data_IF_985397348928
#
_entry.id   IF_985397348928
#
_cell.length_a   1.000
_cell.length_b   1.000
_cell.length_c   1.000
_cell.angle_alpha   90.00
_cell.angle_beta   90.00
_cell.angle_gamma   90.00
#
_symmetry.space_group_name_H-M   'P 1'
#
loop_
_entity.id
_entity.type
_entity.pdbx_description
1 polymer ?
#
# COMPACT_ATOMS: atom_id res chain seq x y z
N UNK A 1 39.58 8.61 30.31
CA UNK A 1 38.98 9.10 29.20
C UNK A 1 38.23 8.46 28.33
N UNK A 2 36.93 8.26 28.23
CA UNK A 2 35.98 7.16 27.44
C UNK A 2 36.11 7.76 26.15
N UNK A 3 36.42 7.31 24.79
CA UNK A 3 36.49 7.65 23.59
C UNK A 3 34.64 7.77 23.34
N UNK A 4 34.48 9.13 22.62
CA UNK A 4 33.31 9.44 22.13
C UNK A 4 33.09 8.67 21.21
N UNK A 5 32.95 7.74 20.58
CA UNK A 5 32.72 6.75 19.95
C UNK A 5 31.36 7.74 18.53
N UNK A 6 32.24 8.24 17.18
CA UNK A 6 31.94 8.66 16.44
C UNK A 6 30.59 7.83 15.50
N UNK A 7 29.33 8.75 15.42
CA UNK A 7 28.04 8.18 14.96
C UNK A 7 28.40 7.75 13.57
N UNK A 8 27.96 6.67 13.50
CA UNK A 8 28.37 5.72 12.45
C UNK A 8 26.91 6.60 11.06
N UNK A 9 27.33 6.94 10.00
CA UNK A 9 25.94 8.09 9.38
C UNK A 9 25.71 6.53 8.34
N UNK A 10 24.29 6.52 8.85
CA UNK A 10 23.35 5.73 8.05
C UNK A 10 23.19 5.80 6.30
N UNK A 11 23.70 4.88 5.03
CA UNK A 11 23.41 4.89 3.97
C UNK A 11 22.93 3.80 3.82
N UNK A 12 21.81 4.01 2.98
CA UNK A 12 21.04 3.22 1.84
C UNK A 12 22.02 2.70 0.54
N UNK A 13 21.71 1.46 0.10
CA UNK A 13 22.80 1.37 -1.51
C UNK A 13 21.01 0.98 -2.22
N UNK A 14 21.45 1.57 -3.11
CA UNK A 14 19.94 1.15 -4.91
C UNK A 14 21.00 0.05 -5.40
N UNK A 15 21.04 -0.96 -6.09
CA UNK A 15 21.46 -1.66 -7.11
C UNK A 15 20.80 -1.41 -8.52
N UNK A 16 21.48 -0.88 -9.38
CA UNK A 16 20.89 -0.53 -10.66
C UNK A 16 19.92 -2.02 -11.12
N UNK A 17 20.18 -3.03 -10.94
CA UNK A 17 19.42 -4.55 -10.94
C UNK A 17 18.08 -4.18 -10.72
N UNK A 18 17.67 -3.48 -9.76
CA UNK A 18 16.04 -2.93 -8.92
C UNK A 18 15.89 -1.75 -10.01
N UNK A 19 16.60 -0.40 -10.09
CA UNK A 19 16.37 0.95 -10.84
C UNK A 19 16.26 -0.05 -12.19
N UNK A 20 16.54 -0.73 -13.20
CA UNK A 20 16.26 -0.86 -14.26
C UNK A 20 14.88 -1.83 -14.53
N UNK A 21 14.57 -2.62 -12.81
CA UNK A 21 13.87 -3.27 -13.58
C UNK A 21 12.16 -2.87 -14.05
N UNK A 22 11.44 -3.16 -14.42
CA UNK A 22 10.02 -2.96 -14.99
C UNK A 22 9.30 -2.69 -13.80
N UNK A 23 9.56 -3.03 -12.73
CA UNK A 23 8.74 -3.14 -11.18
C UNK A 23 8.86 -1.64 -10.72
N UNK A 24 10.28 -0.90 -10.95
CA UNK A 24 10.54 0.33 -10.09
C UNK A 24 10.43 1.31 -11.65
N UNK A 25 10.46 1.09 -12.83
CA UNK A 25 9.74 1.57 -13.84
C UNK A 25 8.56 2.32 -14.26
N UNK A 26 7.83 1.16 -13.67
CA UNK A 26 5.85 1.38 -13.81
C UNK A 26 5.92 2.40 -12.57
N UNK A 27 6.45 2.21 -11.39
CA UNK A 27 6.19 2.89 -10.09
C UNK A 27 5.98 4.56 -10.25
N UNK A 28 5.32 5.06 -10.18
CA UNK A 28 5.01 6.76 -9.23
C UNK A 28 5.86 6.94 -9.03
N UNK A 29 6.34 8.23 -9.05
CA UNK A 29 7.20 9.58 -7.59
C UNK A 29 6.71 8.99 -6.30
N UNK A 30 5.71 9.19 -5.91
CA UNK A 30 5.24 9.03 -4.49
C UNK A 30 5.71 7.75 -4.04
N UNK A 31 5.39 6.57 -4.74
CA UNK A 31 5.85 4.96 -4.34
C UNK A 31 7.44 4.61 -4.25
N UNK A 32 8.02 5.72 -5.58
CA UNK A 32 9.45 5.16 -5.35
C UNK A 32 10.06 6.29 -4.12
N UNK A 33 9.60 7.14 -3.95
CA UNK A 33 10.37 8.29 -2.30
C UNK A 33 9.55 7.42 -1.21
N UNK A 34 8.47 6.75 -0.84
CA UNK A 34 8.11 5.95 0.07
C UNK A 34 9.06 4.69 0.39
N UNK A 35 9.48 3.89 -0.79
CA UNK A 35 10.46 2.79 -0.91
C UNK A 35 11.75 3.34 -0.05
N UNK A 36 12.30 4.54 -0.68
CA UNK A 36 13.50 5.20 -0.20
C UNK A 36 13.36 5.13 1.15
N UNK A 37 12.12 5.52 1.64
CA UNK A 37 11.92 5.57 3.15
C UNK A 37 12.10 4.46 3.41
N UNK A 38 11.48 3.72 3.34
CA UNK A 38 11.21 1.92 3.84
C UNK A 38 12.79 1.21 4.05
N UNK A 39 13.54 2.09 2.86
CA UNK A 39 15.05 1.46 2.69
C UNK A 39 15.94 1.73 4.09
N UNK A 40 15.56 3.38 4.17
CA UNK A 40 16.04 4.27 5.18
C UNK A 40 15.89 3.86 6.36
N UNK A 41 14.63 3.03 7.07
CA UNK A 41 14.07 2.62 8.47
C UNK A 41 14.93 1.53 8.28
N UNK A 42 15.12 0.63 7.57
CA UNK A 42 15.51 -0.79 7.30
C UNK A 42 16.75 -0.76 8.03
N UNK A 43 16.68 -1.85 9.40
CA UNK A 43 17.62 -3.04 9.43
C UNK A 43 17.71 -3.98 9.65
N UNK A 44 18.85 -4.63 9.12
CA UNK A 44 19.18 -6.18 9.12
C UNK A 44 18.12 -7.00 10.11
N UNK A 45 17.88 -6.91 11.41
CA UNK A 45 17.11 -7.31 12.21
C UNK A 45 15.65 -7.29 12.22
N UNK A 46 15.31 -5.94 11.64
CA UNK A 46 14.10 -5.70 11.21
C UNK A 46 13.08 -6.06 10.16
N UNK A 47 13.85 -6.54 9.62
CA UNK A 47 13.25 -6.89 7.85
C UNK A 47 12.04 -7.54 8.19
N UNK A 48 10.80 -7.45 7.90
CA UNK A 48 9.34 -7.86 8.17
C UNK A 48 8.93 -7.42 9.39
N UNK A 49 9.63 -6.45 10.02
CA UNK A 49 8.74 -5.62 11.57
C UNK A 49 8.76 -3.97 11.00
N UNK A 50 9.06 -3.62 9.66
CA UNK A 50 9.15 -2.42 9.25
C UNK A 50 7.74 -1.58 8.98
N UNK A 51 8.00 -0.67 10.08
CA UNK A 51 6.05 -0.02 10.24
C UNK A 51 6.49 1.63 9.94
N UNK A 52 5.76 2.00 8.90
CA UNK A 52 5.33 3.41 8.43
C UNK A 52 3.82 3.82 8.63
N UNK A 53 3.44 4.48 9.37
CA UNK A 53 2.18 4.48 9.33
C UNK A 53 1.79 5.35 8.26
N UNK A 54 0.82 5.63 7.93
CA UNK A 54 0.19 6.14 6.63
C UNK A 54 0.35 7.81 6.83
N UNK A 55 0.06 8.43 8.45
CA UNK A 55 0.32 9.90 8.84
C UNK A 55 1.79 10.27 8.31
N UNK A 56 2.97 9.21 8.67
CA UNK A 56 4.13 9.49 8.68
C UNK A 56 4.47 9.70 7.41
N UNK A 57 4.12 8.53 6.41
CA UNK A 57 4.42 8.78 5.23
C UNK A 57 4.00 9.86 4.84
N UNK A 58 2.38 10.26 4.91
CA UNK A 58 2.34 11.84 4.42
C UNK A 58 3.65 12.62 4.90
N UNK A 59 4.21 12.63 5.85
CA UNK A 59 4.97 13.81 6.37
C UNK A 59 6.16 13.73 5.70
N UNK A 60 6.85 12.45 5.45
CA UNK A 60 8.21 12.33 5.31
C UNK A 60 8.18 12.39 4.20
N UNK A 61 7.39 11.68 2.43
CA UNK A 61 6.81 12.23 1.18
C UNK A 61 6.56 13.42 0.80
N UNK A 62 5.81 14.53 1.74
CA UNK A 62 5.38 15.60 1.67
C UNK A 62 3.84 15.22 0.49
N UNK A 63 3.04 14.23 1.02
CA UNK A 63 1.95 13.96 -0.08
C UNK A 63 0.37 14.04 1.02
N UNK A 64 -0.57 14.07 0.21
CA UNK A 64 -1.75 14.30 0.53
C UNK A 64 -1.85 12.52 1.20
N UNK A 65 -3.15 12.57 2.20
CA UNK A 65 -3.24 10.78 2.48
C UNK A 65 -3.61 10.12 1.30
N UNK A 66 -4.34 10.55 0.37
CA UNK A 66 -5.25 9.48 -0.52
C UNK A 66 -3.45 8.47 -1.40
N UNK A 67 -2.91 10.21 -1.74
CA UNK A 67 -1.42 9.49 -2.33
C UNK A 67 -0.84 8.99 -1.52
N UNK A 68 -0.74 8.74 -0.16
CA UNK A 68 0.16 7.89 0.32
C UNK A 68 -0.37 6.62 0.47
N UNK A 69 -1.40 6.30 0.84
CA UNK A 69 -2.29 5.05 0.72
C UNK A 69 -2.34 4.67 -0.38
N UNK A 70 -2.06 5.07 -1.96
CA UNK A 70 -1.97 4.62 -3.15
C UNK A 70 -0.52 3.88 -3.10
N UNK A 71 0.10 5.13 -2.30
CA UNK A 71 1.92 4.40 -2.78
C UNK A 71 2.00 3.48 -1.93
N UNK A 72 1.56 2.70 -0.91
CA UNK A 72 1.66 1.48 -0.14
C UNK A 72 1.36 0.47 -1.28
N UNK A 73 -0.26 0.87 -1.76
CA UNK A 73 -0.49 0.05 -2.48
C UNK A 73 0.00 -0.94 -4.06
N UNK A 74 0.63 0.56 -4.37
CA UNK A 74 1.26 0.09 -5.79
C UNK A 74 2.53 -0.62 -5.11
N UNK A 75 3.65 -0.51 -4.39
CA UNK A 75 4.60 -1.22 -4.04
C UNK A 75 4.11 -2.30 -3.39
N UNK A 76 3.00 -2.81 -2.96
CA UNK A 76 3.16 -3.95 -2.79
C UNK A 76 2.34 -4.87 -3.97
N UNK A 77 1.32 -4.07 -5.04
CA UNK A 77 1.07 -4.59 -6.08
C UNK A 77 2.31 -5.10 -7.25
N UNK A 78 2.94 -4.22 -6.81
CA UNK A 78 4.62 -4.54 -7.23
C UNK A 78 5.66 -5.44 -6.88
N UNK A 79 5.15 -6.04 -5.39
CA UNK A 79 6.16 -6.78 -5.08
C UNK A 79 7.45 -6.23 -4.72
N UNK A 80 7.43 -4.70 -3.97
CA UNK A 80 8.31 -4.02 -3.37
C UNK A 80 8.33 -4.85 -1.62
N UNK A 81 7.20 -4.12 -1.20
CA UNK A 81 6.70 -4.68 0.08
C UNK A 81 5.89 -5.75 0.06
N UNK A 82 5.82 -6.81 1.31
CA UNK A 82 4.80 -7.32 1.96
C UNK A 82 4.18 -7.31 3.07
N UNK A 83 3.11 -7.29 3.59
CA UNK A 83 2.49 -7.16 4.79
C UNK A 83 2.67 -8.31 5.16
N UNK A 84 3.71 -8.27 6.58
CA UNK A 84 3.82 -9.62 7.11
C UNK A 84 2.15 -9.34 8.37
N UNK A 85 2.18 -8.20 9.08
CA UNK A 85 1.04 -8.76 10.19
C UNK A 85 0.36 -7.47 9.87
N UNK A 86 -0.82 -7.26 10.03
CA UNK A 86 -2.06 -6.04 9.95
C UNK A 86 -1.80 -5.44 11.10
N UNK A 87 -2.48 -4.16 10.79
CA UNK A 87 -2.92 -3.29 11.64
C UNK A 87 -3.68 -4.08 12.50
N UNK A 88 -3.00 -3.92 14.10
CA UNK A 88 -4.07 -3.91 15.39
C UNK A 88 -4.77 -2.52 16.12
N UNK A 89 -5.37 -1.87 15.64
CA UNK A 89 -5.90 -1.05 16.56
C UNK A 89 -6.15 -1.03 18.03
N UNK A 90 -6.54 -2.31 18.99
CA UNK A 90 -6.64 -2.43 20.18
C UNK A 90 -5.28 -2.62 20.85
N UNK A 91 -4.22 -3.20 20.00
CA UNK A 91 -2.96 -3.53 20.43
C UNK A 91 -2.51 -1.97 20.05
N UNK A 92 -2.95 -1.05 19.04
CA UNK A 92 -2.03 0.14 19.14
C UNK A 92 -1.22 -0.03 17.86
N UNK A 93 -0.83 -1.09 17.02
CA UNK A 93 -0.17 -1.91 16.33
C UNK A 93 -0.17 -1.14 15.06
N UNK A 94 0.86 -0.90 13.84
CA UNK A 94 0.70 -0.12 12.51
C UNK A 94 0.95 -1.51 11.97
N UNK A 95 0.37 -1.94 10.69
CA UNK A 95 0.63 -2.22 9.84
C UNK A 95 2.42 -2.51 9.70
N UNK A 96 3.14 -4.24 9.59
CA UNK A 96 3.93 -4.32 9.34
C UNK A 96 4.24 -4.83 8.19
N UNK A 97 5.64 -4.45 7.26
CA UNK A 97 5.80 -4.48 6.76
C UNK A 97 7.10 -5.29 6.44
N UNK A 98 7.39 -6.31 5.39
CA UNK A 98 8.78 -6.91 4.96
C UNK A 98 9.54 -6.23 3.50
N UNK A 99 10.24 -6.06 3.25
CA UNK A 99 11.23 -5.59 1.85
C UNK A 99 11.58 -6.83 1.60
N UNK A 100 11.08 -7.32 0.37
CA UNK A 100 11.67 -8.49 -0.44
C UNK A 100 12.68 -8.40 -1.23
N UNK A 101 13.30 -7.17 -1.25
CA UNK A 101 14.37 -7.37 -1.92
C UNK A 101 16.07 -7.71 -1.00
N UNK A 102 15.43 -7.27 0.35
CA UNK A 102 16.46 -7.56 1.38
C UNK A 102 16.31 -9.16 1.81
N UNK A 103 17.54 -9.75 2.60
CA UNK A 103 17.42 -11.39 3.58
C UNK A 103 16.30 -10.62 5.02
N UNK A 104 15.39 -11.84 5.06
CA UNK A 104 15.10 -11.74 6.51
C UNK A 104 15.47 -13.35 7.49
N UNK A 105 16.30 -12.61 8.59
CA UNK A 105 16.91 -13.57 9.58
C UNK A 105 17.56 -14.90 8.81
N UNK A 106 18.43 -14.73 7.85
CA UNK A 106 18.98 -15.44 7.29
C UNK A 106 18.31 -16.95 6.09
N UNK A 107 17.39 -16.06 5.62
CA UNK A 107 16.30 -16.36 4.69
C UNK A 107 16.61 -15.50 3.27
N UNK A 108 16.73 -16.21 2.11
CA UNK A 108 17.42 -15.31 0.90
C UNK A 108 15.91 -14.59 1.01
N UNK A 109 16.55 -13.01 0.15
CA UNK A 109 15.47 -12.27 -0.22
C UNK A 109 14.77 -12.74 -1.36
N UNK A 110 13.09 -12.69 -1.26
CA UNK A 110 11.95 -13.06 -1.89
C UNK A 110 12.15 -12.57 -3.57
N UNK A 111 12.86 -11.28 -3.47
CA UNK A 111 12.80 -10.75 -5.14
C UNK A 111 11.66 -10.70 -5.92
N UNK A 112 10.40 -10.18 -4.99
CA UNK A 112 9.02 -10.67 -5.73
C UNK A 112 8.96 -9.36 -7.35
N UNK A 113 9.78 -8.18 -6.81
CA UNK A 113 10.06 -6.83 -8.14
C UNK A 113 10.14 -7.98 -9.04
N UNK A 114 11.52 -8.94 -8.71
CA UNK A 114 11.97 -9.26 -10.51
C UNK A 114 10.80 -9.79 -11.14
N UNK A 115 9.78 -10.92 -10.55
CA UNK A 115 8.61 -11.68 -10.78
C UNK A 115 7.36 -10.39 -12.23
N UNK A 116 7.41 -9.79 -11.53
CA UNK A 116 6.33 -8.25 -11.58
C UNK A 116 6.34 -8.16 -13.37
N UNK A 117 5.21 -8.37 -13.90
CA UNK A 117 4.58 -8.01 -15.12
C UNK A 117 4.23 -6.79 -15.53
N UNK A 118 3.52 -5.92 -16.14
CA UNK A 118 2.32 -4.97 -16.26
C UNK A 118 1.38 -5.48 -15.97
N UNK A 119 0.24 -5.02 -15.15
CA UNK A 119 -0.97 -5.30 -14.04
C UNK A 119 -1.05 -6.62 -13.27
N UNK A 120 0.28 -6.89 -12.76
CA UNK A 120 0.43 -8.39 -12.13
C UNK A 120 0.02 -7.42 -10.66
N UNK A 121 -0.64 -8.34 -10.00
CA UNK A 121 -0.52 -7.65 -8.13
C UNK A 121 0.37 -8.88 -7.60
N UNK A 122 0.89 -8.93 -7.00
CA UNK A 122 2.25 -9.88 -6.36
C UNK A 122 1.39 -10.04 -5.17
N UNK A 123 1.03 -8.96 -4.15
CA UNK A 123 1.10 -8.82 -3.03
C UNK A 123 0.24 -8.01 -2.23
N UNK A 124 -1.71 -8.21 -3.29
CA UNK A 124 -2.68 -7.61 -2.74
C UNK A 124 -2.93 -7.47 -1.17
N UNK A 125 -3.44 -6.10 -1.10
CA UNK A 125 -3.63 -5.81 0.14
C UNK A 125 -5.22 -5.68 0.26
N UNK A 126 -5.27 -6.03 1.66
CA UNK A 126 -7.16 -5.95 1.56
C UNK A 126 -7.45 -5.22 1.87
N UNK A 127 -8.43 -5.10 1.03
CA UNK A 127 -9.39 -3.72 0.45
C UNK A 127 -10.41 -3.62 1.39
N UNK A 128 -10.79 -2.70 2.28
CA UNK A 128 -11.56 -2.12 3.11
C UNK A 128 -13.06 -2.69 1.78
N UNK A 129 -13.98 -3.34 1.98
CA UNK A 129 -15.06 -3.14 1.12
C UNK A 129 -15.84 -2.56 1.80
N UNK A 130 -16.22 -2.31 0.21
CA UNK A 130 -17.64 -1.02 0.14
C UNK A 130 -18.53 -1.33 0.90
N UNK A 131 -19.07 -1.22 2.16
CA UNK A 131 -20.77 -1.15 2.18
C UNK A 131 -21.18 -0.68 0.74
N UNK A 132 -22.09 -1.71 0.22
CA UNK A 132 -23.00 -1.20 -0.74
C UNK A 132 -24.14 -0.23 -0.27
N UNK A 133 -23.73 0.93 -1.02
CA UNK A 133 -25.37 1.86 -0.31
C UNK A 133 -25.72 1.25 -1.25
N UNK A 134 -26.96 0.71 -0.93
CA UNK A 134 -28.20 0.64 -1.06
C UNK A 134 -29.18 2.07 -1.52
N UNK A 135 -29.02 2.64 -2.63
CA UNK A 135 -29.81 3.65 -2.79
C UNK A 135 -31.28 3.27 -2.73
N UNK A 136 -31.65 3.41 -2.08
CA UNK A 136 -33.59 3.65 -1.63
C UNK A 136 -33.72 4.54 -2.79
N UNK A 137 -34.21 3.54 -3.84
CA UNK A 137 -35.34 4.28 -4.75
C UNK A 137 -36.32 4.61 -4.51
N UNK A 138 -36.99 5.66 -4.00
CA UNK A 138 -38.26 6.13 -3.37
C UNK A 138 -39.33 5.46 -4.56
N UNK A 139 -40.52 4.45 -4.08
CA UNK A 139 -41.25 4.05 -5.02
C UNK A 139 -42.35 5.00 -5.41
N UNK A 140 -42.18 6.01 -6.24
CA UNK A 140 -42.99 5.91 -6.96
C UNK A 140 -44.46 5.52 -7.59
N UNK A 141 -45.27 5.57 -6.73
CA UNK A 141 -46.56 4.43 -6.89
C UNK A 141 -47.25 4.73 -8.22
N UNK A 142 -47.61 4.17 -9.86
CA UNK A 142 -48.57 4.59 -10.20
C UNK A 142 -49.64 4.85 -10.35
N UNK A 143 -50.44 6.08 -10.35
CA UNK A 143 -51.62 6.27 -10.09
C UNK A 143 -52.31 5.66 -11.82
N UNK A 144 -52.88 4.65 -10.87
CA UNK A 144 -53.72 3.91 -11.78
C UNK A 144 -54.94 4.91 -12.54
N UNK A 145 -55.01 5.18 -14.05
CA UNK A 145 -55.76 5.77 -14.39
C UNK A 145 -57.11 4.81 -15.20
N UNK A 146 -57.41 4.28 -14.51
CA UNK A 146 -58.91 3.68 -14.94
C UNK A 146 -60.38 4.43 -14.67
N UNK A 147 -60.27 5.49 -15.30
CA UNK A 147 -61.80 6.17 -16.26
C UNK A 147 -61.26 6.68 -16.36
N UNK A 148 -62.01 6.44 -18.00
CA UNK A 148 -63.42 6.71 -18.57
C UNK A 148 -63.30 6.11 -20.20
N UNK A 149 -63.98 5.26 -20.21
CA UNK A 149 -64.78 4.70 -21.50
C UNK A 149 -66.39 4.88 -21.30
N UNK A 150 -67.49 5.79 -20.84
CA UNK A 150 -68.33 5.93 -22.12
C UNK A 150 -68.75 5.15 -23.42
N UNK A 151 -69.45 4.03 -22.75
CA UNK A 151 -70.44 3.47 -23.79
C UNK A 151 -71.64 3.57 -23.43
N UNK A 152 -72.56 4.09 -24.61
CA UNK A 152 -73.69 4.38 -25.20
C UNK A 152 -74.47 2.86 -25.59
N UNK A 153 -75.68 3.22 -25.02
CA UNK A 153 -76.46 1.98 -24.61
C UNK A 153 -77.96 2.10 -24.96
#
# INVERSE_FOLDING_TARGET
MAAKQASKEHHIRLHDSLLDSAAYLDLKPPARALLIEFLRIHRPSRNGRLSISTRDAMVRINVSEPTAIKAFEELATHGFIRLKNHENWMERKAREWELTMLAVNNHEPRNDWMKWEQGANLCPLPTKQKKSSTKKTGAVLPMNFEQRRVSVG
#
